data_IF_189304823172
#
_entry.id   IF_189304823172
#
_cell.length_a   1.000
_cell.length_b   1.000
_cell.length_c   1.000
_cell.angle_alpha   90.00
_cell.angle_beta   90.00
_cell.angle_gamma   90.00
#
_symmetry.space_group_name_H-M   'P 1'
#
loop_
_entity.id
_entity.type
_entity.pdbx_description
1 polymer ?
#
# COMPACT_ATOMS: atom_id res chain seq x y z
N UNK A 1 27.81 -8.02 -33.84
CA UNK A 1 27.88 -7.59 -34.92
C UNK A 1 28.02 -9.14 -35.73
N UNK A 2 27.64 -9.61 -36.60
CA UNK A 2 27.69 -10.55 -37.86
C UNK A 2 28.66 -9.96 -38.87
N UNK A 3 29.60 -10.98 -39.34
CA UNK A 3 29.72 -11.01 -40.58
C UNK A 3 30.04 -11.98 -41.80
N UNK A 4 29.50 -12.04 -42.71
CA UNK A 4 29.24 -12.65 -44.08
C UNK A 4 29.97 -12.98 -44.60
N UNK A 5 30.28 -13.75 -45.23
CA UNK A 5 31.56 -13.71 -46.89
C UNK A 5 30.63 -14.92 -47.62
N UNK A 6 30.54 -14.12 -48.81
CA UNK A 6 30.28 -15.19 -50.03
C UNK A 6 31.01 -14.66 -51.33
N UNK A 7 31.67 -15.93 -51.53
CA UNK A 7 32.46 -16.38 -52.45
C UNK A 7 32.32 -16.42 -54.14
N UNK A 8 32.13 -15.35 -54.64
CA UNK A 8 31.88 -15.47 -55.89
C UNK A 8 33.09 -15.91 -56.72
N UNK A 9 32.41 -16.43 -57.80
CA UNK A 9 33.28 -17.61 -58.72
C UNK A 9 33.46 -17.16 -60.00
N UNK A 10 34.16 -16.47 -60.51
CA UNK A 10 34.28 -16.02 -62.50
C UNK A 10 34.12 -17.42 -63.02
N UNK A 11 33.42 -17.67 -64.72
CA UNK A 11 33.55 -18.71 -65.16
C UNK A 11 35.03 -19.19 -65.38
N UNK A 12 36.08 -18.49 -65.07
CA UNK A 12 37.79 -19.22 -65.25
C UNK A 12 38.20 -19.64 -63.96
N UNK A 13 37.60 -19.47 -63.14
CA UNK A 13 37.71 -20.31 -61.93
C UNK A 13 38.74 -19.23 -61.21
N UNK A 14 39.05 -17.89 -61.38
CA UNK A 14 39.07 -17.18 -60.19
C UNK A 14 38.43 -16.75 -59.62
N UNK A 15 38.21 -16.68 -57.61
CA UNK A 15 37.27 -15.86 -56.76
C UNK A 15 37.02 -14.43 -56.60
N UNK A 16 36.57 -14.26 -55.98
CA UNK A 16 36.30 -12.97 -55.24
C UNK A 16 35.72 -13.16 -53.90
N UNK A 17 35.28 -12.34 -52.73
CA UNK A 17 34.86 -12.50 -51.44
C UNK A 17 33.86 -10.86 -51.75
N UNK A 18 32.72 -11.01 -51.54
CA UNK A 18 31.58 -10.17 -50.73
C UNK A 18 31.48 -10.44 -49.40
N UNK A 19 31.95 -9.08 -48.82
CA UNK A 19 31.62 -9.40 -47.09
C UNK A 19 30.44 -7.86 -46.95
N UNK A 20 29.80 -9.02 -46.04
CA UNK A 20 28.36 -8.09 -45.36
C UNK A 20 28.94 -8.26 -44.32
N UNK A 21 28.66 -6.96 -43.45
CA UNK A 21 28.75 -6.63 -41.82
C UNK A 21 27.26 -6.25 -41.58
N UNK A 22 26.96 -6.85 -40.47
CA UNK A 22 25.45 -6.73 -39.76
C UNK A 22 25.71 -6.34 -38.14
N UNK A 23 25.75 -4.90 -38.26
CA UNK A 23 25.39 -4.28 -36.92
C UNK A 23 24.58 -4.29 -36.17
N UNK A 24 24.13 -5.39 -35.07
CA UNK A 24 22.95 -4.61 -34.36
C UNK A 24 22.54 -3.75 -33.44
N UNK A 25 22.13 -3.20 -32.82
CA UNK A 25 21.47 -2.01 -32.30
C UNK A 25 21.00 -2.87 -31.30
N UNK A 26 21.02 -1.81 -29.73
CA UNK A 26 21.02 -2.31 -28.24
C UNK A 26 19.13 -2.23 -28.50
N UNK A 27 18.60 -3.34 -27.84
CA UNK A 27 17.39 -3.76 -27.83
C UNK A 27 16.40 -3.33 -26.54
N UNK A 28 16.08 -2.54 -26.18
CA UNK A 28 15.24 -1.82 -24.94
C UNK A 28 14.68 -3.00 -23.88
N UNK A 29 14.76 -3.01 -22.82
CA UNK A 29 14.22 -4.15 -22.04
C UNK A 29 12.54 -4.15 -21.84
N UNK A 30 11.96 -5.24 -22.17
CA UNK A 30 10.39 -5.39 -21.65
C UNK A 30 10.51 -5.62 -20.43
N UNK A 31 9.91 -5.07 -19.47
CA UNK A 31 9.25 -5.18 -18.05
C UNK A 31 7.50 -5.56 -18.08
N UNK A 32 7.09 -6.43 -17.50
CA UNK A 32 5.82 -6.29 -17.08
C UNK A 32 5.71 -5.05 -15.94
N UNK A 33 4.42 -4.31 -15.81
CA UNK A 33 3.94 -3.85 -14.73
C UNK A 33 2.78 -4.55 -13.64
N UNK A 34 2.34 -4.70 -12.51
CA UNK A 34 1.99 -5.36 -12.18
C UNK A 34 0.83 -4.04 -10.78
N UNK A 35 -0.43 -4.80 -10.43
CA UNK A 35 -1.61 -4.25 -9.88
C UNK A 35 -2.22 -4.69 -8.93
N UNK A 36 -2.55 -4.30 -7.95
CA UNK A 36 -2.74 -5.37 -6.72
C UNK A 36 -3.82 -4.01 -5.61
N UNK A 37 -4.95 -4.59 -4.70
CA UNK A 37 -5.51 -3.47 -3.80
C UNK A 37 -5.66 -4.68 -2.28
N UNK A 38 -5.74 -3.97 -1.09
CA UNK A 38 -5.97 -4.18 0.05
C UNK A 38 -6.96 -3.58 0.81
N UNK A 39 -7.52 -3.76 1.96
CA UNK A 39 -8.79 -3.33 2.56
C UNK A 39 -7.86 -3.13 3.90
N UNK A 40 -8.09 -2.00 4.67
CA UNK A 40 -7.49 -2.02 6.06
C UNK A 40 -8.43 -2.84 6.98
N UNK A 41 -7.52 -3.87 7.78
CA UNK A 41 -8.31 -4.44 8.88
C UNK A 41 -7.87 -5.92 7.96
N UNK A 42 -7.18 -6.21 6.85
CA UNK A 42 -7.17 -7.62 6.01
C UNK A 42 -5.81 -7.55 6.00
N UNK A 43 -4.72 -8.02 7.34
CA UNK A 43 -3.32 -8.30 7.19
C UNK A 43 -3.32 -9.90 6.35
N UNK A 44 -3.80 -10.13 5.45
CA UNK A 44 -3.31 -11.30 4.56
C UNK A 44 -2.91 -10.68 3.25
N UNK A 45 -1.38 -10.76 3.16
CA UNK A 45 -0.30 -10.04 2.34
C UNK A 45 -0.79 -10.69 0.47
N UNK A 46 -1.06 -9.44 -0.33
CA UNK A 46 -1.16 -9.60 -1.47
C UNK A 46 0.24 -10.12 -1.84
N UNK A 47 0.22 -10.93 -3.21
CA UNK A 47 1.17 -11.35 -4.11
C UNK A 47 1.55 -11.07 -5.44
N UNK A 48 2.38 -11.20 -6.18
CA UNK A 48 2.45 -11.57 -8.01
C UNK A 48 3.77 -11.91 -8.01
N UNK A 49 3.76 -11.36 -9.15
CA UNK A 49 5.28 -11.79 -9.99
C UNK A 49 5.47 -11.03 -11.36
N UNK A 50 6.25 -10.21 -11.33
CA UNK A 50 6.83 -9.95 -12.47
C UNK A 50 7.61 -10.60 -13.54
N UNK A 51 7.73 -9.74 -15.14
CA UNK A 51 8.17 -10.78 -15.78
C UNK A 51 9.41 -9.85 -16.72
N UNK A 52 10.26 -9.80 -17.06
CA UNK A 52 11.26 -9.26 -17.72
C UNK A 52 11.96 -9.83 -18.72
N UNK A 53 12.46 -8.64 -19.94
CA UNK A 53 12.80 -9.69 -21.14
C UNK A 53 14.25 -9.03 -22.16
N UNK A 54 14.97 -9.35 -22.32
CA UNK A 54 15.72 -8.38 -22.97
C UNK A 54 16.16 -9.33 -24.33
N UNK A 55 17.10 -8.87 -25.52
CA UNK A 55 17.02 -9.26 -26.63
C UNK A 55 18.93 -9.87 -26.71
N UNK A 56 19.60 -8.66 -25.73
CA UNK A 56 20.67 -8.29 -26.17
C UNK A 56 20.97 -8.66 -24.69
N UNK A 57 20.44 -9.01 -23.37
CA UNK A 57 20.54 -8.96 -22.09
C UNK A 57 19.75 -10.03 -21.67
N UNK A 58 20.32 -11.30 -21.85
CA UNK A 58 19.65 -12.69 -21.59
C UNK A 58 20.01 -13.20 -20.24
N UNK A 59 20.87 -12.39 -19.18
CA UNK A 59 21.15 -12.48 -17.81
C UNK A 59 20.41 -11.40 -16.82
N UNK A 60 19.37 -10.72 -17.81
CA UNK A 60 18.28 -9.42 -16.87
C UNK A 60 17.86 -10.29 -16.16
N UNK A 61 18.18 -9.56 -14.90
CA UNK A 61 17.47 -10.28 -13.79
C UNK A 61 16.74 -9.13 -12.45
N UNK A 62 15.98 -9.40 -11.54
CA UNK A 62 15.12 -8.16 -11.04
C UNK A 62 16.28 -7.92 -9.64
N UNK A 63 16.61 -6.62 -9.58
CA UNK A 63 17.15 -6.67 -8.07
C UNK A 63 16.29 -6.84 -7.06
N UNK A 64 16.49 -7.72 -5.75
CA UNK A 64 15.93 -7.67 -4.60
C UNK A 64 16.51 -6.50 -4.08
N UNK A 65 14.72 -6.09 -3.66
CA UNK A 65 14.09 -4.75 -3.04
C UNK A 65 13.52 -4.99 -1.42
N UNK A 66 13.24 -4.18 -0.50
CA UNK A 66 12.41 -4.25 0.80
C UNK A 66 12.41 -2.62 0.48
N UNK A 67 11.06 -2.42 0.50
CA UNK A 67 10.16 -1.04 0.97
C UNK A 67 9.42 -0.41 1.81
N UNK A 68 9.75 0.07 2.97
CA UNK A 68 8.89 0.12 4.23
C UNK A 68 8.52 1.40 4.33
N UNK A 69 7.16 1.98 4.71
CA UNK A 69 6.52 3.03 5.12
C UNK A 69 5.79 2.68 6.31
N UNK A 70 5.01 4.06 6.44
CA UNK A 70 3.95 4.06 7.39
C UNK A 70 2.26 2.83 7.15
N UNK A 71 2.40 2.95 5.77
CA UNK A 71 1.46 1.58 5.02
C UNK A 71 1.73 0.19 5.20
N UNK A 72 3.05 0.42 4.97
CA UNK A 72 3.21 -1.30 5.01
C UNK A 72 4.54 -1.79 4.22
N UNK A 73 4.53 -3.05 4.36
CA UNK A 73 6.37 -3.60 3.68
C UNK A 73 5.96 -3.99 2.10
N UNK A 74 6.60 -3.70 1.15
CA UNK A 74 6.86 -4.58 -0.22
C UNK A 74 8.39 -4.69 -0.32
N UNK A 75 8.06 -6.33 -0.83
CA UNK A 75 9.53 -6.71 -0.74
C UNK A 75 9.28 -7.54 -2.55
N UNK A 76 10.70 -7.57 -3.11
CA UNK A 76 10.64 -8.28 -4.46
C UNK A 76 12.08 -9.05 -4.68
N UNK A 77 11.86 -10.30 -5.11
CA UNK A 77 12.85 -11.14 -5.21
C UNK A 77 13.26 -11.28 -6.15
N UNK A 78 14.69 -11.74 -6.73
CA UNK A 78 15.49 -11.82 -8.14
C UNK A 78 14.57 -12.51 -9.31
N UNK A 79 13.69 -13.40 -8.87
CA UNK A 79 12.78 -13.98 -9.66
C UNK A 79 11.54 -13.30 -10.23
N UNK A 80 11.10 -11.64 -9.19
CA UNK A 80 10.41 -11.03 -10.14
C UNK A 80 8.81 -11.01 -8.80
N UNK A 81 9.21 -12.37 -7.89
CA UNK A 81 7.83 -12.30 -7.53
C UNK A 81 8.36 -11.25 -6.27
N UNK A 82 6.65 -11.01 -5.86
CA UNK A 82 6.37 -9.76 -5.10
C UNK A 82 5.60 -10.21 -4.20
N UNK A 83 5.88 -8.89 -2.96
CA UNK A 83 4.52 -9.11 -2.01
C UNK A 83 4.81 -7.67 -1.18
N UNK A 84 2.98 -7.41 -0.84
CA UNK A 84 2.95 -6.38 -0.07
C UNK A 84 2.27 -6.70 0.92
N UNK A 85 2.37 -6.05 2.64
CA UNK A 85 1.94 -6.20 3.34
C UNK A 85 1.77 -4.85 4.23
N UNK A 86 -0.10 -5.11 4.38
CA UNK A 86 -0.41 -3.83 4.92
C UNK A 86 0.35 -3.45 6.48
N UNK A 87 0.35 -2.43 6.93
CA UNK A 87 0.31 -2.30 8.36
C UNK A 87 -0.80 -2.18 9.21
N UNK A 88 -0.43 -2.40 10.52
CA UNK A 88 -1.43 -2.72 11.35
C UNK A 88 -1.49 -1.40 12.52
N UNK A 89 -1.36 0.04 12.30
CA UNK A 89 -1.12 0.98 12.75
C UNK A 89 -2.41 2.54 12.28
N UNK A 90 -2.37 3.29 13.54
CA UNK A 90 -2.99 4.39 13.31
C UNK A 90 -3.03 5.48 11.96
N UNK A 91 -2.35 5.48 11.34
CA UNK A 91 -2.22 5.59 9.99
C UNK A 91 -3.26 5.29 8.88
N UNK A 92 -2.97 3.84 8.77
CA UNK A 92 -3.63 2.89 8.09
C UNK A 92 -5.65 2.76 8.16
N UNK A 93 -5.85 3.15 9.82
CA UNK A 93 -6.68 2.57 10.79
C UNK A 93 -7.58 4.40 10.80
N UNK A 94 -6.69 5.69 9.94
CA UNK A 94 -7.42 6.83 9.79
C UNK A 94 -7.94 6.70 8.33
N UNK A 95 -7.77 5.80 7.65
CA UNK A 95 -8.54 5.72 6.26
C UNK A 95 -9.78 5.62 6.37
N UNK A 96 -10.95 6.70 6.37
CA UNK A 96 -12.02 6.52 6.74
C UNK A 96 -12.42 5.53 5.31
N UNK A 97 -14.00 5.39 5.50
CA UNK A 97 -14.80 4.23 4.88
C UNK A 97 -14.47 4.55 3.64
N UNK A 98 -14.10 3.93 2.52
CA UNK A 98 -14.23 3.89 1.09
C UNK A 98 -13.18 4.78 0.75
N UNK A 99 -12.00 5.94 1.26
CA UNK A 99 -11.07 6.26 1.12
C UNK A 99 -9.85 5.47 0.55
N UNK A 100 -9.40 6.20 -0.54
CA UNK A 100 -8.30 4.96 -1.38
C UNK A 100 -6.86 5.93 -1.17
N UNK A 101 -5.81 5.40 -1.09
CA UNK A 101 -4.45 5.45 -1.12
C UNK A 101 -4.20 4.48 -1.31
N UNK A 102 -3.21 5.44 -2.33
CA UNK A 102 -2.56 4.64 -3.59
C UNK A 102 -0.91 4.38 -3.64
N UNK A 103 -0.43 3.73 -2.87
CA UNK A 103 1.16 3.32 -3.35
C UNK A 103 1.92 2.85 -4.53
N UNK A 104 2.71 3.20 -4.93
CA UNK A 104 3.53 3.13 -6.15
C UNK A 104 5.22 2.46 -5.71
N UNK A 105 5.80 1.17 -5.74
CA UNK A 105 6.72 0.81 -5.73
C UNK A 105 7.31 0.39 -6.72
N UNK A 106 8.63 0.93 -6.91
CA UNK A 106 9.45 1.02 -8.25
C UNK A 106 10.61 -0.66 -7.86
N UNK A 107 10.64 -1.28 -9.08
CA UNK A 107 11.07 -2.40 -9.09
C UNK A 107 12.44 -1.94 -10.34
N UNK A 108 13.38 -2.62 -9.81
CA UNK A 108 14.44 -2.45 -10.81
C UNK A 108 15.41 -3.19 -11.40
N UNK A 109 15.52 -3.44 -12.69
CA UNK A 109 16.05 -4.42 -13.12
C UNK A 109 17.88 -4.35 -12.95
N UNK A 110 18.54 -5.63 -13.41
CA UNK A 110 20.23 -5.20 -13.05
C UNK A 110 21.14 -4.31 -14.68
N UNK A 111 20.37 -3.75 -14.82
CA UNK A 111 21.06 -2.99 -16.01
C UNK A 111 20.20 -0.67 -15.89
N UNK A 112 19.72 -1.21 -14.84
CA UNK A 112 18.82 -0.37 -14.37
C UNK A 112 17.88 0.55 -14.96
N UNK A 113 17.14 -0.19 -15.93
CA UNK A 113 15.53 -0.09 -16.34
C UNK A 113 14.78 -0.71 -14.98
N UNK A 114 13.61 0.07 -15.15
CA UNK A 114 12.23 0.26 -13.88
C UNK A 114 11.01 -0.47 -14.49
N UNK A 115 9.92 -0.54 -13.33
CA UNK A 115 8.78 -0.92 -13.53
C UNK A 115 8.39 -0.25 -12.28
N UNK A 116 6.96 -0.31 -12.29
CA UNK A 116 6.04 0.37 -10.64
C UNK A 116 5.37 -1.30 -10.56
N UNK A 117 5.31 -1.09 -9.16
CA UNK A 117 3.48 -2.02 -8.42
C UNK A 117 2.76 -1.02 -7.95
N UNK A 118 1.32 -1.25 -7.91
CA UNK A 118 0.53 -0.31 -7.71
C UNK A 118 -0.01 -0.72 -6.67
N UNK A 119 -0.34 -0.37 -5.37
CA UNK A 119 -0.85 -1.43 -4.51
C UNK A 119 -2.05 0.25 -4.14
N UNK A 120 -3.66 -0.55 -4.00
CA UNK A 120 -4.52 0.51 -3.65
C UNK A 120 -5.03 0.15 -2.21
N UNK A 121 -5.26 0.88 -1.37
CA UNK A 121 -5.35 0.21 -0.06
C UNK A 121 -6.78 1.31 -0.06
N UNK A 122 -7.89 0.56 0.74
CA UNK A 122 -9.23 0.71 0.73
C UNK A 122 -9.46 0.87 2.62
N UNK A 123 -9.50 2.10 3.11
CA UNK A 123 -10.57 2.27 4.09
C UNK A 123 -11.28 1.67 4.28
N UNK A 124 -11.61 1.15 5.63
CA UNK A 124 -12.39 0.88 6.40
C UNK A 124 -13.64 2.15 7.68
N UNK A 125 -14.95 1.48 7.97
CA UNK A 125 -15.38 2.21 9.05
C UNK A 125 -14.90 1.97 10.65
N UNK A 126 -13.97 2.44 10.96
CA UNK A 126 -14.07 2.09 12.66
C UNK A 126 -15.01 2.75 13.41
N UNK A 127 -14.85 1.35 14.72
CA UNK A 127 -16.24 1.59 15.18
C UNK A 127 -15.35 2.44 16.55
N UNK A 128 -16.50 3.37 17.11
CA UNK A 128 -16.02 4.80 18.25
C UNK A 128 -16.00 3.63 19.52
N UNK A 129 -15.03 3.69 20.47
CA UNK A 129 -14.79 3.32 21.78
C UNK A 129 -15.20 4.23 22.88
N UNK A 130 -16.04 3.90 23.36
CA UNK A 130 -16.73 4.71 24.57
C UNK A 130 -16.15 4.33 26.17
N UNK A 131 -16.05 5.24 26.86
CA UNK A 131 -15.79 4.44 28.55
C UNK A 131 -17.56 4.13 29.24
N UNK A 132 -17.24 3.97 30.15
CA UNK A 132 -18.37 3.59 30.54
C UNK A 132 -18.27 4.37 32.28
N UNK A 133 -19.40 4.55 32.80
CA UNK A 133 -19.00 5.48 34.41
C UNK A 133 -20.29 4.77 35.23
N UNK A 134 -19.81 5.06 36.59
CA UNK A 134 -20.96 4.17 37.34
C UNK A 134 -20.75 5.62 38.72
N UNK A 135 -21.94 6.16 39.65
CA UNK A 135 -22.04 6.36 40.74
C UNK A 135 -22.93 6.07 41.98
N UNK A 136 -23.11 6.52 42.51
CA UNK A 136 -24.17 6.45 43.77
C UNK A 136 -24.45 7.44 44.64
N UNK A 137 -25.37 7.99 44.71
CA UNK A 137 -25.99 9.01 45.91
C UNK A 137 -26.78 8.28 47.12
N UNK A 138 -27.23 8.82 47.90
CA UNK A 138 -27.34 8.52 49.37
C UNK A 138 -28.83 9.20 49.74
N UNK A 139 -29.83 8.69 50.26
CA UNK A 139 -30.96 9.70 50.34
C UNK A 139 -31.21 10.53 51.44
N UNK A 140 -31.14 11.93 50.95
CA UNK A 140 -31.34 12.89 51.72
C UNK A 140 -29.80 13.04 51.76
N UNK A 141 -28.45 12.76 50.98
CA UNK A 141 -27.89 13.58 50.41
C UNK A 141 -28.19 14.68 49.23
N UNK A 142 -28.03 15.85 49.26
CA UNK A 142 -28.25 16.88 47.99
C UNK A 142 -26.88 17.44 46.93
N UNK A 143 -25.72 16.73 47.68
CA UNK A 143 -24.24 17.13 46.50
C UNK A 143 -24.39 16.26 45.41
N UNK A 144 -24.40 16.86 43.95
CA UNK A 144 -24.38 16.14 42.79
C UNK A 144 -23.13 15.23 42.85
N UNK A 145 -23.01 14.08 41.77
CA UNK A 145 -22.32 13.30 41.92
C UNK A 145 -21.77 13.75 40.25
N UNK A 146 -20.34 13.61 39.82
CA UNK A 146 -19.93 13.82 39.04
C UNK A 146 -19.08 12.80 38.41
N UNK A 147 -19.10 12.81 36.99
CA UNK A 147 -17.48 12.19 36.57
C UNK A 147 -17.47 12.58 35.01
N UNK A 148 -16.67 12.31 33.98
CA UNK A 148 -16.26 12.21 32.87
C UNK A 148 -16.08 11.46 31.87
N UNK A 149 -16.92 11.23 30.62
CA UNK A 149 -16.78 10.03 29.75
C UNK A 149 -15.83 10.18 28.78
N UNK A 150 -14.96 9.31 27.59
CA UNK A 150 -14.24 9.20 26.83
C UNK A 150 -14.70 8.75 25.75
N UNK A 151 -14.61 9.01 24.46
CA UNK A 151 -14.75 8.27 23.18
C UNK A 151 -13.57 8.54 22.19
N UNK A 152 -13.51 7.99 21.87
CA UNK A 152 -11.77 7.60 20.28
C UNK A 152 -13.18 7.01 19.52
N UNK A 153 -12.21 7.86 18.28
CA UNK A 153 -12.58 6.80 16.79
C UNK A 153 -11.26 7.19 15.72
N UNK A 154 -11.13 5.80 15.04
CA UNK A 154 -9.91 6.32 14.11
C UNK A 154 -9.73 6.70 13.21
N UNK A 155 -10.78 6.60 12.54
CA UNK A 155 -11.03 7.35 11.49
C UNK A 155 -12.30 8.72 11.72
N UNK A 156 -12.70 9.00 12.55
CA UNK A 156 -12.72 10.36 13.24
C UNK A 156 -13.03 10.90 14.37
N UNK A 157 -11.19 11.69 14.09
CA UNK A 157 -11.05 12.28 15.07
C UNK A 157 -11.68 13.70 15.75
N UNK A 158 -13.01 13.65 15.30
CA UNK A 158 -13.72 14.76 15.78
C UNK A 158 -14.95 14.53 16.44
N UNK A 159 -14.96 13.41 16.66
CA UNK A 159 -16.00 12.65 17.30
C UNK A 159 -16.13 13.16 18.82
N UNK A 160 -17.57 13.82 18.95
CA UNK A 160 -17.96 14.29 20.32
C UNK A 160 -19.11 13.97 21.08
N UNK A 161 -19.68 14.16 22.19
CA UNK A 161 -20.56 13.92 22.80
C UNK A 161 -21.95 14.41 22.34
N UNK A 162 -23.31 14.17 21.97
CA UNK A 162 -24.36 14.98 22.37
C UNK A 162 -24.73 15.84 23.72
N UNK A 163 -24.84 16.68 23.77
CA UNK A 163 -25.11 17.51 24.92
C UNK A 163 -26.78 16.99 24.57
N UNK A 164 -26.96 16.69 26.47
CA UNK A 164 -28.35 16.21 26.30
C UNK A 164 -28.55 16.68 27.95
N UNK A 165 -29.78 16.41 28.60
CA UNK A 165 -30.19 17.01 30.02
C UNK A 165 -31.88 16.13 30.01
N UNK A 166 -31.13 14.96 31.15
CA UNK A 166 -32.83 13.94 30.87
C UNK A 166 -32.97 14.51 33.02
N UNK A 167 -34.47 15.09 32.92
CA UNK A 167 -34.50 15.40 34.23
C UNK A 167 -36.09 14.55 34.57
N UNK A 168 -36.10 14.21 35.74
CA UNK A 168 -37.23 13.38 36.43
C UNK A 168 -37.38 13.17 37.47
N UNK A 169 -38.74 12.42 38.23
CA UNK A 169 -38.76 12.81 39.38
C UNK A 169 -38.11 12.70 40.81
N UNK A 170 -36.69 11.96 40.40
CA UNK A 170 -35.90 11.32 41.24
C UNK A 170 -34.44 12.53 41.06
N UNK A 171 -34.19 13.17 39.82
CA UNK A 171 -33.17 13.71 39.74
C UNK A 171 -33.25 14.71 38.00
N UNK A 172 -31.85 14.95 38.02
CA UNK A 172 -31.41 15.88 36.77
C UNK A 172 -29.91 15.10 36.74
N UNK A 173 -29.63 14.46 35.41
CA UNK A 173 -28.72 14.20 35.01
C UNK A 173 -28.45 15.05 33.44
N UNK A 174 -27.00 15.53 33.17
CA UNK A 174 -26.35 16.59 32.18
C UNK A 174 -25.51 15.75 31.55
N UNK A 175 -24.98 15.76 30.57
CA UNK A 175 -23.66 15.91 29.51
C UNK A 175 -23.31 16.71 28.69
N UNK A 176 -21.76 17.13 28.34
CA UNK A 176 -21.49 17.98 27.93
C UNK A 176 -20.94 17.75 26.64
N UNK A 177 -20.73 18.31 25.84
CA UNK A 177 -19.98 17.82 24.56
C UNK A 177 -18.46 17.43 24.70
N UNK A 178 -17.97 17.53 26.10
CA UNK A 178 -16.80 16.83 26.16
C UNK A 178 -16.88 15.64 27.19
N UNK A 179 -18.30 15.12 27.26
CA UNK A 179 -17.90 13.87 28.22
C UNK A 179 -17.97 14.21 29.82
N UNK A 180 -17.99 15.29 30.01
CA UNK A 180 -18.52 15.63 31.62
C UNK A 180 -19.79 15.60 32.07
N UNK A 181 -20.54 14.79 32.92
CA UNK A 181 -21.65 14.49 33.23
C UNK A 181 -21.95 15.30 34.90
N UNK A 182 -23.13 15.64 35.25
CA UNK A 182 -23.38 15.47 36.83
C UNK A 182 -25.09 15.64 36.71
#
# INVERSE_FOLDING_TARGET
KEVREFTVTLSDGSNTTVTITITGTDDDPVISADTDAVTEGDLTPVSGTLTATDADNPNLAFEENTISDVYGEFTVDANGHWTFTLADNATVDALTAGQKEVREFTVTLSDGSDTTVTITITGTDDAPVISADTDAVTEGDLTPVSGTLTATDADNPNLAFEENTISDAYGEFTVDANGNWT
#
